data_IF_421088292578
#
_entry.id   IF_421088292578
#
_cell.length_a   1.000
_cell.length_b   1.000
_cell.length_c   1.000
_cell.angle_alpha   90.00
_cell.angle_beta   90.00
_cell.angle_gamma   90.00
#
_symmetry.space_group_name_H-M   'P 1'
#
loop_
_entity.id
_entity.type
_entity.pdbx_description
1 polymer ?
#
# COMPACT_ATOMS: atom_id res chain seq x y z
N UNK A 1 -21.41 1.05 -31.26
CA UNK A 1 -22.66 1.07 -32.17
C UNK A 1 -22.32 2.52 -32.62
N UNK A 2 -23.01 2.62 -33.99
CA UNK A 2 -23.29 3.36 -35.29
C UNK A 2 -23.14 4.67 -34.74
N UNK A 3 -21.89 5.54 -35.70
CA UNK A 3 -22.33 7.09 -35.49
C UNK A 3 -23.56 7.68 -35.95
N UNK A 4 -24.04 7.92 -35.24
CA UNK A 4 -25.52 8.32 -35.58
C UNK A 4 -25.31 9.91 -36.19
N UNK A 5 -24.32 10.13 -36.68
CA UNK A 5 -23.93 11.35 -37.43
C UNK A 5 -23.25 11.04 -38.78
N UNK A 6 -22.89 10.07 -39.29
CA UNK A 6 -22.22 9.74 -40.74
C UNK A 6 -23.41 9.45 -41.75
N UNK A 7 -23.18 11.39 -42.40
CA UNK A 7 -24.39 11.18 -43.20
C UNK A 7 -24.48 12.66 -43.02
N UNK A 8 -24.32 13.68 -42.19
CA UNK A 8 -24.89 15.32 -42.49
C UNK A 8 -23.02 15.82 -43.15
N UNK A 9 -23.58 16.57 -44.23
CA UNK A 9 -22.62 17.52 -45.37
C UNK A 9 -21.77 17.87 -44.79
N UNK A 10 -20.26 17.35 -44.36
CA UNK A 10 -19.48 18.44 -43.94
C UNK A 10 -18.69 17.69 -42.93
N UNK A 11 -19.03 16.49 -42.82
CA UNK A 11 -18.00 15.61 -41.54
C UNK A 11 -17.29 14.44 -42.48
N UNK A 12 -15.95 14.08 -42.88
CA UNK A 12 -15.85 13.37 -43.66
C UNK A 12 -15.22 11.98 -42.78
N UNK A 13 -14.42 12.41 -41.49
CA UNK A 13 -14.66 11.00 -41.11
C UNK A 13 -14.63 11.43 -39.37
N UNK A 14 -15.58 10.71 -38.74
CA UNK A 14 -15.43 10.77 -37.53
C UNK A 14 -13.82 9.08 -37.30
N UNK A 15 -12.92 9.72 -36.82
CA UNK A 15 -11.80 8.89 -36.41
C UNK A 15 -12.22 8.25 -35.55
N UNK A 16 -12.51 7.21 -35.49
CA UNK A 16 -12.95 5.86 -34.42
C UNK A 16 -11.77 5.34 -33.54
N UNK A 17 -10.95 6.83 -33.08
CA UNK A 17 -9.78 6.42 -31.93
C UNK A 17 -10.06 5.05 -31.09
N UNK A 18 -11.12 5.00 -30.50
CA UNK A 18 -11.57 4.47 -29.74
C UNK A 18 -11.00 3.26 -29.62
N UNK A 19 -10.88 1.84 -31.13
CA UNK A 19 -10.14 0.72 -30.82
C UNK A 19 -8.91 0.79 -30.82
N UNK A 20 -7.77 1.58 -31.18
CA UNK A 20 -6.26 1.29 -30.53
C UNK A 20 -6.44 2.63 -28.82
N UNK A 21 -7.17 2.74 -28.54
CA UNK A 21 -7.26 3.52 -27.04
C UNK A 21 -7.74 2.56 -26.41
N UNK A 22 -8.93 1.26 -26.93
CA UNK A 22 -8.99 0.55 -26.00
C UNK A 22 -8.00 -0.50 -25.92
N UNK A 23 -7.16 -0.84 -26.86
CA UNK A 23 -6.05 -1.51 -26.84
C UNK A 23 -5.11 -1.07 -25.57
N UNK A 24 -4.79 -0.03 -25.52
CA UNK A 24 -3.95 0.98 -24.40
C UNK A 24 -4.62 0.85 -22.95
N UNK A 25 -5.91 0.79 -22.90
CA UNK A 25 -6.64 1.02 -21.84
C UNK A 25 -6.01 -0.32 -21.01
N UNK A 26 -7.02 -1.72 -22.35
CA UNK A 26 -6.57 -2.81 -21.91
C UNK A 26 -4.54 -3.19 -21.44
N UNK A 27 -4.05 -2.37 -21.69
CA UNK A 27 -2.85 -2.73 -21.48
C UNK A 27 -2.56 -2.15 -20.30
N UNK A 28 -3.00 -1.10 -19.35
CA UNK A 28 -2.80 -0.23 -18.64
C UNK A 28 -3.74 -0.95 -17.62
N UNK A 29 -4.59 -1.36 -17.64
CA UNK A 29 -5.21 -2.42 -16.96
C UNK A 29 -4.83 -3.80 -16.29
N UNK A 30 -3.98 -4.28 -17.32
CA UNK A 30 -3.33 -5.98 -17.08
C UNK A 30 -1.87 -5.18 -16.12
N UNK A 31 -1.68 -3.91 -16.18
CA UNK A 31 -0.84 -3.59 -15.41
C UNK A 31 -1.08 -3.07 -13.97
N UNK A 32 -2.18 -2.82 -13.92
CA UNK A 32 -2.52 -1.97 -13.07
C UNK A 32 -3.08 -3.30 -12.05
N UNK A 33 -3.53 -4.46 -12.36
CA UNK A 33 -3.66 -5.30 -11.86
C UNK A 33 -2.87 -6.28 -11.65
N UNK A 34 -1.69 -6.32 -12.09
CA UNK A 34 -0.76 -7.14 -12.07
C UNK A 34 0.38 -6.35 -10.43
N UNK A 35 0.37 -4.94 -10.88
CA UNK A 35 0.94 -4.76 -9.84
C UNK A 35 -0.07 -4.41 -8.14
N UNK A 36 -0.69 -4.73 -8.68
CA UNK A 36 -1.42 -4.77 -7.19
C UNK A 36 -1.44 -6.70 -6.47
N UNK A 37 -1.01 -6.93 -7.48
CA UNK A 37 -0.99 -8.81 -7.05
C UNK A 37 0.32 -8.87 -6.45
N UNK A 38 1.73 -8.05 -6.90
CA UNK A 38 2.55 -7.74 -6.54
C UNK A 38 2.63 -7.17 -5.01
N UNK A 39 1.90 -6.30 -4.93
CA UNK A 39 1.38 -5.25 -4.04
C UNK A 39 0.73 -6.39 -2.50
N UNK A 40 0.13 -7.00 -3.08
CA UNK A 40 -0.89 -8.45 -2.30
C UNK A 40 0.52 -9.07 -1.56
N UNK A 41 1.62 -10.04 -2.16
CA UNK A 41 2.31 -10.22 -1.84
C UNK A 41 3.41 -10.21 -1.18
N UNK A 42 3.97 -8.42 -1.39
CA UNK A 42 4.93 -7.96 -0.56
C UNK A 42 4.04 -7.55 0.58
N UNK A 43 2.96 -7.35 0.51
CA UNK A 43 2.13 -7.29 2.11
C UNK A 43 2.13 -8.56 3.04
N UNK A 44 1.70 -9.52 2.13
CA UNK A 44 2.02 -10.62 2.44
C UNK A 44 3.41 -10.97 3.42
N UNK A 45 4.78 -10.44 2.55
CA UNK A 45 5.71 -10.89 2.85
C UNK A 45 6.10 -10.01 4.11
N UNK A 46 5.92 -8.81 4.37
CA UNK A 46 6.27 -7.95 5.59
C UNK A 46 4.88 -8.45 6.45
N UNK A 47 3.81 -9.11 6.22
CA UNK A 47 3.38 -9.65 7.62
C UNK A 47 4.19 -10.91 8.11
N UNK A 48 4.55 -11.34 7.18
CA UNK A 48 5.77 -12.64 7.46
C UNK A 48 6.92 -12.36 8.58
N UNK A 49 7.53 -11.41 7.74
CA UNK A 49 9.01 -10.57 8.38
C UNK A 49 8.38 -9.85 9.91
N UNK A 50 7.47 -9.02 9.89
CA UNK A 50 7.03 -9.04 11.13
C UNK A 50 6.51 -10.30 12.47
N UNK A 51 6.25 -11.19 11.54
CA UNK A 51 5.95 -12.14 12.79
C UNK A 51 7.50 -13.13 13.33
N UNK A 52 8.58 -13.08 12.34
CA UNK A 52 9.17 -13.50 12.75
C UNK A 52 10.55 -12.85 13.24
N UNK A 53 10.31 -11.32 13.21
CA UNK A 53 10.84 -10.67 14.01
C UNK A 53 10.52 -10.54 15.68
N UNK A 54 9.23 -10.43 15.71
CA UNK A 54 8.34 -10.71 17.01
C UNK A 54 8.50 -11.39 17.60
N UNK A 55 9.07 -12.75 16.86
CA UNK A 55 8.98 -14.44 17.64
C UNK A 55 10.34 -14.21 18.17
N UNK A 56 11.16 -13.70 17.44
CA UNK A 56 12.43 -13.72 17.49
C UNK A 56 12.71 -12.73 19.52
N UNK A 57 12.31 -11.81 19.05
CA UNK A 57 12.15 -10.96 20.08
C UNK A 57 11.45 -10.98 21.24
N UNK A 58 10.65 -12.13 21.32
CA UNK A 58 10.24 -12.55 22.67
C UNK A 58 10.82 -13.62 23.06
N UNK A 59 11.35 -14.11 22.26
CA UNK A 59 12.08 -15.47 22.72
C UNK A 59 13.05 -14.86 23.49
N UNK A 60 13.86 -13.49 23.14
CA UNK A 60 15.43 -13.07 23.38
C UNK A 60 15.02 -12.66 25.12
N UNK A 61 13.32 -12.16 25.15
CA UNK A 61 12.71 -11.42 26.90
C UNK A 61 11.95 -12.39 27.30
N UNK A 62 12.13 -13.96 27.00
CA UNK A 62 11.44 -14.36 27.81
C UNK A 62 11.65 -14.72 29.40
N UNK A 63 12.67 -13.98 29.86
CA UNK A 63 12.85 -14.35 31.04
C UNK A 63 12.29 -13.07 31.75
N UNK A 64 12.29 -11.93 31.50
CA UNK A 64 11.62 -10.69 31.94
C UNK A 64 10.23 -10.46 31.63
N UNK A 65 9.81 -11.54 30.49
CA UNK A 65 8.45 -11.83 30.68
C UNK A 65 7.91 -12.60 31.67
N UNK A 66 8.77 -13.83 32.14
CA UNK A 66 8.54 -14.05 33.30
C UNK A 66 8.37 -13.74 34.85
N UNK A 67 9.57 -12.78 34.65
CA UNK A 67 9.42 -11.69 35.70
C UNK A 67 7.62 -11.30 36.33
N UNK A 68 7.64 -10.50 34.43
CA UNK A 68 6.20 -9.55 34.47
C UNK A 68 5.11 -10.61 34.85
N UNK A 69 4.88 -11.66 34.67
CA UNK A 69 3.85 -12.76 34.79
C UNK A 69 3.84 -12.96 36.13
N UNK A 70 4.63 -13.32 37.10
CA UNK A 70 4.70 -13.29 38.46
C UNK A 70 4.69 -12.07 39.49
N UNK A 71 4.65 -11.23 38.80
CA UNK A 71 3.94 -9.46 39.59
C UNK A 71 2.84 -9.14 39.31
N UNK A 72 1.92 -10.43 38.55
CA UNK A 72 0.58 -10.07 38.14
C UNK A 72 0.19 -9.39 37.00
N UNK A 73 1.40 -8.61 35.74
CA UNK A 73 1.09 -8.23 34.84
C UNK A 73 0.41 -8.90 34.18
N UNK A 74 -1.03 -7.60 33.44
CA UNK A 74 -1.94 -8.30 32.21
C UNK A 74 -1.33 -8.58 31.05
N UNK A 75 -1.39 -9.79 30.12
CA UNK A 75 -1.19 -10.09 29.06
C UNK A 75 -0.79 -9.06 28.11
N UNK A 76 -1.57 -7.80 28.25
CA UNK A 76 -1.74 -6.55 27.27
C UNK A 76 -0.08 -6.12 27.62
N UNK A 77 0.04 -5.78 29.08
CA UNK A 77 1.39 -4.72 29.09
C UNK A 77 2.38 -5.54 29.09
N UNK A 78 2.72 -6.87 28.48
CA UNK A 78 3.61 -7.88 27.84
C UNK A 78 3.47 -7.52 26.91
N UNK A 79 2.34 -7.78 26.31
CA UNK A 79 2.56 -7.48 24.73
C UNK A 79 2.51 -5.75 24.19
N UNK A 80 2.08 -4.78 24.64
CA UNK A 80 2.54 -3.37 24.75
C UNK A 80 3.73 -3.29 23.67
N UNK A 81 5.19 -3.19 23.89
CA UNK A 81 6.20 -2.84 23.86
C UNK A 81 6.57 -3.46 22.38
N UNK A 82 6.20 -4.81 22.03
CA UNK A 82 6.31 -5.07 20.62
C UNK A 82 5.23 -4.86 19.93
N UNK A 83 4.11 -4.21 19.84
CA UNK A 83 2.95 -3.86 19.10
C UNK A 83 3.73 -2.25 19.04
N UNK A 84 3.98 -1.90 19.79
CA UNK A 84 4.99 -0.60 19.60
C UNK A 84 5.92 0.16 18.72
N UNK A 85 6.64 -1.47 18.68
CA UNK A 85 7.75 -1.66 17.57
C UNK A 85 6.92 -1.72 16.07
N UNK A 86 6.20 -2.77 15.95
CA UNK A 86 5.63 -2.49 14.72
C UNK A 86 4.58 -1.53 14.57
N UNK A 87 4.05 -0.65 15.11
CA UNK A 87 3.18 0.48 15.39
C UNK A 87 4.32 1.80 14.22
N UNK A 88 5.82 1.76 15.40
CA UNK A 88 6.65 2.30 14.78
C UNK A 88 6.89 2.73 13.71
N UNK A 89 7.39 1.31 13.26
CA UNK A 89 8.09 0.90 12.04
C UNK A 89 7.34 1.45 10.74
N UNK A 90 5.65 1.32 10.98
CA UNK A 90 4.68 1.48 9.90
C UNK A 90 4.99 2.83 9.69
N UNK A 91 4.83 3.63 10.78
CA UNK A 91 4.90 5.57 10.78
C UNK A 91 6.11 5.83 10.09
N UNK A 92 7.16 5.18 10.43
CA UNK A 92 8.67 5.43 9.47
C UNK A 92 8.42 5.19 8.03
N UNK A 93 7.87 3.57 7.78
CA UNK A 93 7.83 3.11 6.25
C UNK A 93 6.91 3.71 5.69
N UNK A 94 5.68 4.04 6.32
CA UNK A 94 4.59 5.14 5.58
C UNK A 94 5.40 6.80 5.26
N UNK A 95 5.70 7.46 5.71
CA UNK A 95 6.87 8.44 5.34
C UNK A 95 7.90 8.27 4.56
N UNK A 96 8.96 7.55 4.73
CA UNK A 96 9.74 6.87 3.38
C UNK A 96 8.64 6.71 2.22
N UNK A 97 7.79 5.64 2.07
CA UNK A 97 6.76 5.84 1.10
C UNK A 97 5.95 7.23 0.08
N UNK A 98 5.70 7.75 1.09
CA UNK A 98 5.40 9.06 0.88
C UNK A 98 6.26 10.50 0.48
N UNK A 99 7.55 10.06 0.77
CA UNK A 99 8.38 10.67 0.36
C UNK A 99 8.69 10.15 -1.58
N UNK A 100 8.88 8.65 -1.29
CA UNK A 100 8.78 8.24 -2.92
C UNK A 100 7.43 8.87 -3.58
N UNK A 101 6.43 8.54 -3.44
CA UNK A 101 5.20 9.06 -3.91
C UNK A 101 4.95 10.58 -4.04
N UNK A 102 5.63 11.21 -3.56
CA UNK A 102 5.89 12.59 -3.47
C UNK A 102 7.15 13.61 -4.83
N UNK A 103 8.01 12.52 -4.36
CA UNK A 103 9.00 12.50 -5.66
C UNK A 103 8.72 12.24 -7.34
N UNK A 104 8.07 11.13 -6.96
CA UNK A 104 7.82 10.26 -8.27
C UNK A 104 6.66 11.25 -9.06
N UNK A 105 5.83 11.86 -8.32
CA UNK A 105 4.67 13.44 -8.64
C UNK A 105 5.43 14.01 -9.27
N UNK A 106 6.29 14.63 -8.24
CA UNK A 106 6.90 15.75 -8.64
C UNK A 106 8.20 15.48 -10.23
N UNK A 107 8.52 14.72 -10.57
CA UNK A 107 9.48 14.48 -11.69
C UNK A 107 8.25 14.08 -12.39
N UNK A 108 7.46 13.44 -12.36
CA UNK A 108 6.28 13.39 -13.53
C UNK A 108 5.71 15.02 -13.92
N UNK A 109 5.27 15.85 -12.88
CA UNK A 109 4.95 16.85 -13.20
C UNK A 109 6.14 18.17 -14.11
N UNK A 110 7.15 17.86 -13.87
CA UNK A 110 8.52 18.46 -14.51
C UNK A 110 8.76 17.90 -16.18
N UNK A 111 8.83 16.87 -16.27
CA UNK A 111 9.21 16.15 -17.15
C UNK A 111 8.20 15.08 -18.21
N UNK A 112 7.23 14.85 -17.84
CA UNK A 112 6.43 13.92 -18.26
C UNK A 112 4.84 15.05 -18.66
N UNK A 113 4.12 15.45 -18.13
CA UNK A 113 3.47 16.57 -17.92
C UNK A 113 3.56 17.63 -19.57
N UNK A 114 4.35 18.24 -19.23
CA UNK A 114 4.54 19.15 -20.34
C UNK A 114 4.49 18.85 -22.08
N UNK A 115 5.32 16.85 -21.85
CA UNK A 115 5.08 16.24 -23.37
C UNK A 115 3.67 15.57 -23.37
N UNK A 116 2.91 15.52 -22.55
CA UNK A 116 1.47 15.02 -22.55
C UNK A 116 0.33 15.81 -22.12
N UNK A 117 0.03 16.89 -22.93
CA UNK A 117 -0.82 18.08 -22.19
C UNK A 117 -2.27 17.02 -22.94
N UNK A 118 -2.52 16.06 -23.78
CA UNK A 118 -4.18 15.70 -23.93
C UNK A 118 -4.15 14.86 -22.87
N UNK A 119 -3.72 14.08 -21.47
CA UNK A 119 -4.11 13.41 -20.51
C UNK A 119 -3.20 13.88 -19.30
N UNK A 120 -4.70 14.36 -18.45
CA UNK A 120 -4.78 14.02 -16.96
C UNK A 120 -3.95 13.58 -16.14
N UNK A 121 -2.87 13.41 -15.35
CA UNK A 121 -2.35 12.90 -14.75
C UNK A 121 -2.93 13.06 -13.46
N UNK A 122 -2.65 11.93 -13.00
CA UNK A 122 -3.22 12.10 -11.12
C UNK A 122 -2.55 13.05 -10.46
N UNK A 123 -3.78 13.77 -9.64
CA UNK A 123 -3.65 15.36 -9.15
C UNK A 123 -2.84 15.00 -7.42
N UNK A 124 -2.51 16.00 -6.82
CA UNK A 124 -1.77 16.16 -5.53
C UNK A 124 -2.98 15.84 -4.61
N UNK A 125 -3.53 15.94 -4.57
CA UNK A 125 -4.90 15.36 -3.60
C UNK A 125 -4.91 13.46 -3.95
N UNK A 126 -5.21 13.30 -5.08
CA UNK A 126 -4.90 11.25 -5.30
C UNK A 126 -3.61 11.08 -4.45
N UNK A 127 -2.10 11.95 -4.48
CA UNK A 127 -0.94 11.48 -3.48
C UNK A 127 -1.69 11.60 -1.96
N UNK A 128 -2.26 12.03 -1.34
CA UNK A 128 -2.54 12.66 -0.12
C UNK A 128 -3.58 11.91 0.06
N UNK A 129 -4.99 11.14 -0.76
CA UNK A 129 -5.55 9.95 -0.41
C UNK A 129 -5.59 8.73 -0.39
N UNK A 130 -3.91 8.27 -1.00
CA UNK A 130 -3.24 7.44 -1.62
C UNK A 130 -2.34 6.93 -0.06
N UNK A 131 -1.74 8.28 0.39
CA UNK A 131 -0.76 8.04 1.70
C UNK A 131 -1.76 8.04 2.35
N UNK A 132 -2.79 8.27 3.29
CA UNK A 132 -3.78 8.21 4.26
C UNK A 132 -4.15 6.62 4.13
N UNK A 133 -4.42 5.80 2.88
CA UNK A 133 -4.96 4.80 2.45
C UNK A 133 -3.51 3.82 3.13
N UNK A 134 -2.39 3.92 2.34
CA UNK A 134 -1.37 3.58 2.98
C UNK A 134 -0.84 3.38 4.40
N UNK A 135 -1.73 4.54 5.10
CA UNK A 135 -0.80 4.12 6.68
C UNK A 135 -1.77 3.46 7.51
N UNK A 136 -3.54 3.90 6.87
CA UNK A 136 -4.16 2.78 7.31
C UNK A 136 -4.20 1.35 7.41
N UNK A 137 -3.78 1.16 5.77
CA UNK A 137 -3.68 -0.76 5.81
C UNK A 137 -2.47 -0.95 6.42
N UNK A 138 -0.83 -0.43 6.10
CA UNK A 138 -0.04 -0.25 6.75
C UNK A 138 -0.57 -0.74 8.61
N UNK A 139 -0.85 0.27 9.13
CA UNK A 139 -1.57 0.36 10.49
C UNK A 139 -2.14 -1.08 10.85
N UNK A 140 -3.37 -1.60 10.23
CA UNK A 140 -4.19 -2.47 10.15
C UNK A 140 -3.09 -4.06 10.31
N UNK A 141 -2.40 -3.84 8.74
CA UNK A 141 -1.52 -5.15 8.70
C UNK A 141 -0.50 -5.51 9.69
N UNK A 142 0.43 -4.53 10.62
CA UNK A 142 1.39 -4.39 11.18
C UNK A 142 0.37 -4.63 12.59
N UNK A 143 -1.17 -4.62 13.12
CA UNK A 143 -1.24 -4.89 14.67
C UNK A 143 -1.82 -5.87 14.45
N UNK A 144 -2.72 -6.33 13.20
CA UNK A 144 -3.24 -7.58 13.00
C UNK A 144 -1.40 -8.85 13.11
N UNK A 145 -0.80 -8.66 12.23
CA UNK A 145 0.32 -9.44 12.38
C UNK A 145 0.86 -9.51 13.55
N UNK A 146 1.14 -8.56 14.40
CA UNK A 146 1.92 -8.74 15.62
C UNK A 146 0.89 -9.18 16.76
N UNK A 147 -0.57 -9.02 16.75
CA UNK A 147 -1.57 -9.29 17.67
C UNK A 147 -1.36 -11.14 17.73
N UNK A 148 -1.73 -11.41 16.07
CA UNK A 148 -1.94 -12.97 15.40
C UNK A 148 -0.28 -13.85 16.33
N UNK A 149 0.66 -12.70 16.10
CA UNK A 149 1.87 -13.46 16.71
C UNK A 149 2.27 -13.89 17.98
N UNK A 150 2.02 -12.49 18.64
CA UNK A 150 1.88 -12.57 20.14
C UNK A 150 1.14 -13.35 20.82
N UNK A 151 -0.14 -13.08 20.54
CA UNK A 151 -1.26 -14.37 21.04
C UNK A 151 -0.99 -16.08 20.73
N UNK A 152 -0.74 -16.20 19.62
CA UNK A 152 0.52 -17.58 19.87
C UNK A 152 1.52 -18.11 20.57
N UNK A 153 2.53 -17.40 20.72
CA UNK A 153 3.91 -17.58 21.09
C UNK A 153 3.50 -17.25 22.63
N UNK A 154 3.05 -15.83 23.26
CA UNK A 154 2.98 -15.84 24.60
C UNK A 154 2.07 -16.84 25.51
N UNK A 155 0.91 -17.42 24.43
CA UNK A 155 0.00 -18.44 25.57
C UNK A 155 0.53 -19.86 25.67
N UNK A 156 1.50 -19.82 25.98
CA UNK A 156 2.61 -21.03 26.63
C UNK A 156 2.85 -20.82 27.95
#
# INVERSE_FOLDING_TARGET
MQSAFSGRPGIDSVQDQRAILDKFFKLLSVLRDGALLIGIASVLTAALLISNTLRVAAFNRRRETGVMKLVGASSFSIQLPFLLEGVVSTIIGWGVSVGFLSAFKYLIDTRVSPLLSFTRFFTWTDVWVSSAYLLLIGFVVSSIASIVTLRRHLNV
#
